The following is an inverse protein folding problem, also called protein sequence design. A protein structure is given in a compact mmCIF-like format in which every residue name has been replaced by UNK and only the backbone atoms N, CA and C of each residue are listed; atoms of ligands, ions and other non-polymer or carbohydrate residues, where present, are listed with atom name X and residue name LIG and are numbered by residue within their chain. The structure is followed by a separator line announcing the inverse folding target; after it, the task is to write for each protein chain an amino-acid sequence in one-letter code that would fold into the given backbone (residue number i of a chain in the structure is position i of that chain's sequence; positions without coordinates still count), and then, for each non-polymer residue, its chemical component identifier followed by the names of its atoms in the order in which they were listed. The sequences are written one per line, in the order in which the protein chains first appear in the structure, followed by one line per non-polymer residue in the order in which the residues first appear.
data_IF_883342834528
#
_entry.id   IF_883342834528
#
_cell.length_a   1.000
_cell.length_b   1.000
_cell.length_c   1.000
_cell.angle_alpha   90.00
_cell.angle_beta   90.00
_cell.angle_gamma   90.00
#
_symmetry.space_group_name_H-M   'P 1'
#
loop_
_entity.id
_entity.type
_entity.pdbx_description
1 polymer ?
#
# COMPACT_ATOMS: atom_id res chain seq x y z
N UNK A 1 1.89 -19.07 24.85
CA UNK A 1 3.44 -19.06 24.12
C UNK A 1 3.70 -18.48 23.00
N UNK A 2 3.38 -17.06 22.48
CA UNK A 2 3.55 -16.76 21.25
C UNK A 2 3.93 -15.24 21.38
N UNK A 3 3.80 -14.68 22.30
CA UNK A 3 3.95 -13.14 22.45
C UNK A 3 5.74 -12.78 22.70
N UNK A 4 7.02 -13.52 23.18
CA UNK A 4 8.08 -13.67 23.43
C UNK A 4 8.92 -13.75 21.97
N UNK A 5 8.63 -14.45 20.99
CA UNK A 5 9.90 -14.76 19.71
C UNK A 5 9.99 -13.62 19.15
N UNK A 6 9.58 -12.72 19.02
CA UNK A 6 9.43 -11.61 17.71
C UNK A 6 10.28 -10.23 17.85
N UNK A 7 10.25 -9.98 19.52
CA UNK A 7 10.80 -8.90 20.43
C UNK A 7 12.11 -9.58 20.20
N UNK A 8 13.07 -9.94 20.31
CA UNK A 8 14.41 -10.64 20.56
C UNK A 8 14.92 -11.21 18.92
N UNK A 9 14.79 -10.19 17.50
CA UNK A 9 15.99 -10.48 16.80
C UNK A 9 15.80 -8.75 16.55
N UNK A 10 16.80 -8.58 16.80
CA UNK A 10 17.41 -7.17 16.89
C UNK A 10 17.93 -7.31 15.47
N UNK A 11 17.72 -7.38 14.62
CA UNK A 11 17.88 -6.61 13.14
C UNK A 11 17.15 -5.08 13.12
N UNK A 12 18.24 -3.84 13.75
CA UNK A 12 18.16 -3.18 13.05
C UNK A 12 18.66 -2.47 11.04
N UNK A 13 17.71 -2.91 11.18
CA UNK A 13 17.53 -2.61 9.65
C UNK A 13 16.14 -3.06 8.74
N UNK A 14 14.94 -3.05 9.45
CA UNK A 14 13.52 -3.53 8.13
C UNK A 14 13.70 -1.96 7.77
N UNK A 15 13.90 -1.61 6.72
CA UNK A 15 13.87 -0.80 5.34
C UNK A 15 12.90 -1.03 4.49
N UNK A 16 11.81 -1.32 5.17
CA UNK A 16 10.26 -1.73 4.32
C UNK A 16 11.44 -1.41 2.93
N UNK A 17 10.88 -2.91 2.00
CA UNK A 17 11.10 -2.01 0.42
C UNK A 17 9.82 -1.33 0.23
N UNK A 18 10.44 0.13 -0.41
CA UNK A 18 9.37 1.42 -1.15
C UNK A 18 10.01 1.37 -2.07
N UNK A 19 9.27 0.58 -3.19
CA UNK A 19 9.30 0.94 -4.51
C UNK A 19 8.19 2.37 -4.91
N UNK A 20 8.92 3.26 -5.70
CA UNK A 20 8.08 3.99 -6.16
C UNK A 20 7.79 3.90 -7.45
N UNK A 21 6.16 3.39 -7.69
CA UNK A 21 5.79 3.27 -8.87
C UNK A 21 4.66 4.14 -9.09
N UNK A 22 4.06 4.76 -10.22
CA UNK A 22 2.93 4.91 -11.21
C UNK A 22 1.87 4.63 -10.94
N UNK A 23 1.16 5.10 -9.99
CA UNK A 23 -0.37 4.30 -9.98
C UNK A 23 -0.98 4.65 -11.80
N UNK A 24 -1.88 3.49 -11.84
CA UNK A 24 -2.77 3.55 -13.29
C UNK A 24 -4.20 3.50 -12.67
N UNK A 25 -4.76 4.37 -11.60
CA UNK A 25 -5.70 4.32 -10.93
C UNK A 25 -5.86 5.50 -10.13
N UNK A 26 -6.91 6.75 -10.39
CA UNK A 26 -6.90 7.59 -10.07
C UNK A 26 -7.73 7.33 -8.35
N UNK A 27 -7.26 7.75 -7.19
CA UNK A 27 -8.00 7.50 -6.14
C UNK A 27 -8.00 9.28 -5.24
N UNK A 28 -8.78 9.16 -5.11
CA UNK A 28 -8.91 10.06 -3.67
C UNK A 28 -9.10 9.66 -2.28
N UNK A 29 -8.48 10.71 -1.43
CA UNK A 29 -8.51 10.87 0.10
C UNK A 29 -9.24 11.90 0.37
N UNK A 30 -10.18 11.11 0.78
CA UNK A 30 -11.56 11.74 1.46
C UNK A 30 -11.66 11.88 2.75
N UNK A 31 -10.46 11.35 3.26
CA UNK A 31 -10.55 11.10 4.46
C UNK A 31 -9.91 11.94 5.58
N UNK A 32 -9.01 13.41 4.96
CA UNK A 32 -7.96 14.32 5.77
C UNK A 32 -6.83 13.62 6.50
N UNK A 33 -6.61 12.13 6.36
CA UNK A 33 -5.51 11.31 7.16
C UNK A 33 -4.70 10.71 6.48
N UNK A 34 -3.52 9.94 7.10
CA UNK A 34 -2.76 9.36 5.82
C UNK A 34 -3.53 7.53 5.69
N UNK A 35 -3.73 7.58 4.60
CA UNK A 35 -4.23 6.01 4.30
C UNK A 35 -2.83 5.02 3.96
N UNK A 36 -3.30 3.58 4.19
CA UNK A 36 -2.53 2.70 3.29
C UNK A 36 -3.62 2.07 2.33
N UNK A 37 -3.61 1.98 1.30
CA UNK A 37 -4.51 1.50 0.14
C UNK A 37 -3.44 -0.24 -0.58
N UNK A 38 -4.36 -1.41 -0.30
CA UNK A 38 -4.18 -2.11 -0.62
C UNK A 38 -4.18 -1.76 -2.73
N UNK A 39 -2.96 -2.27 -3.03
CA UNK A 39 -2.45 -2.23 -4.56
C UNK A 39 -2.05 -3.47 -4.71
N UNK A 40 -2.01 -3.92 -6.41
CA UNK A 40 -1.47 -4.35 -6.90
C UNK A 40 -0.89 -3.54 -7.88
N UNK A 41 0.63 -4.24 -7.96
CA UNK A 41 1.75 -3.70 -8.74
C UNK A 41 1.99 -5.13 -9.75
N UNK A 42 2.46 -4.39 -10.99
CA UNK A 42 3.22 -5.75 -11.94
C UNK A 42 4.08 -4.63 -11.83
N UNK A 43 5.17 -5.03 -13.03
CA UNK A 43 6.76 -4.86 -13.48
C UNK A 43 6.38 -3.52 -13.50
N UNK A 44 5.19 -2.86 -14.64
CA UNK A 44 5.74 -1.42 -14.88
C UNK A 44 4.39 -0.61 -14.09
N UNK A 45 2.91 -0.85 -13.96
CA UNK A 45 2.28 -0.49 -13.34
C UNK A 45 1.69 -0.91 -11.93
N UNK A 46 1.41 0.25 -11.29
CA UNK A 46 0.68 0.18 -9.71
C UNK A 46 -1.13 0.64 -9.71
N UNK A 47 -2.11 -0.56 -9.42
CA UNK A 47 -3.06 -0.44 -9.25
C UNK A 47 -3.86 -0.52 -8.26
N UNK A 48 -4.80 0.30 -7.64
CA UNK A 48 -5.21 0.42 -6.24
C UNK A 48 -6.48 -0.11 -6.32
N UNK A 49 -6.39 -0.92 -5.47
CA UNK A 49 -7.93 -2.06 -4.74
C UNK A 49 -8.60 -1.09 -3.75
N UNK A 50 -9.35 -0.44 -4.36
CA UNK A 50 -10.07 0.80 -3.82
C UNK A 50 -11.06 -0.29 -3.11
N UNK A 51 -10.99 -0.09 -1.54
CA UNK A 51 -11.72 -1.10 -0.71
C UNK A 51 -13.26 -1.07 -0.41
N UNK A 52 -13.95 -0.46 -1.58
CA UNK A 52 -15.55 0.13 -1.79
C UNK A 52 -16.31 -1.41 -2.04
N UNK A 53 -15.83 -2.49 -2.10
CA UNK A 53 -16.77 -3.54 -2.35
C UNK A 53 -16.33 -5.15 -1.29
N UNK A 54 -17.47 -5.44 -1.03
CA UNK A 54 -17.28 -6.50 0.61
C UNK A 54 -17.06 -7.88 -0.11
N UNK A 55 -16.06 -7.70 -1.06
CA UNK A 55 -14.95 -8.78 -1.85
C UNK A 55 -13.44 -8.87 -1.38
N UNK A 56 -13.71 -7.77 0.43
CA UNK A 56 -12.31 -7.97 1.21
C UNK A 56 -11.63 -9.06 1.37
N UNK A 57 -11.80 -10.14 0.76
CA UNK A 57 -10.54 -11.34 0.48
C UNK A 57 -10.61 -11.63 -1.05
N UNK A 58 -10.79 -10.94 -1.60
CA UNK A 58 -10.56 -11.34 -3.42
C UNK A 58 -9.51 -10.23 -3.62
N UNK A 59 -9.60 -9.13 -2.94
CA UNK A 59 -8.56 -7.92 -3.19
C UNK A 59 -7.41 -8.56 -2.13
N UNK A 60 -7.47 -8.84 -0.87
CA UNK A 60 -5.99 -9.44 -0.53
C UNK A 60 -5.52 -10.83 -1.08
N UNK A 61 -6.02 -11.32 -1.66
CA UNK A 61 -5.47 -13.01 -2.75
C UNK A 61 -4.91 -12.23 -3.62
N UNK A 62 -5.79 -11.14 -4.62
CA UNK A 62 -5.07 -10.47 -5.74
C UNK A 62 -4.40 -9.06 -5.32
N UNK A 63 -3.72 -8.75 -4.13
CA UNK A 63 -2.83 -7.18 -3.53
C UNK A 63 -1.52 -8.24 -3.57
N UNK A 64 -0.61 -7.35 -3.88
CA UNK A 64 0.93 -7.80 -4.37
C UNK A 64 1.53 -6.62 -3.43
N UNK A 65 1.44 -5.57 -2.69
CA UNK A 65 1.71 -4.48 -2.32
C UNK A 65 0.65 -3.54 -1.68
N UNK A 66 1.30 -2.46 -0.80
CA UNK A 66 0.42 -1.43 0.17
C UNK A 66 1.10 0.04 -0.67
N UNK A 67 -0.08 0.86 -1.08
CA UNK A 67 0.46 2.11 -1.27
C UNK A 67 0.14 2.79 -0.25
N UNK A 68 1.70 3.43 -0.04
CA UNK A 68 1.18 5.06 1.11
C UNK A 68 0.66 6.35 1.11
N UNK A 69 -0.30 6.57 0.87
CA UNK A 69 -0.72 8.52 1.07
C UNK A 69 -0.42 9.26 2.19
N UNK A 70 0.12 9.88 2.29
CA UNK A 70 0.19 11.00 2.95
C UNK A 70 -0.96 11.83 3.37
N UNK A 71 -1.34 12.30 4.55
CA UNK A 71 -2.36 13.08 4.94
C UNK A 71 -2.58 14.22 3.87
N UNK A 72 -1.10 14.93 3.51
CA UNK A 72 -1.32 15.93 2.72
C UNK A 72 -1.89 15.63 1.31
N UNK A 73 -1.90 14.51 0.77
CA UNK A 73 -2.60 14.52 -0.53
C UNK A 73 -3.53 13.91 -0.67
N UNK A 74 -4.48 14.89 -1.21
CA UNK A 74 -5.99 14.93 -1.31
C UNK A 74 -6.24 14.22 -2.40
N UNK A 75 -5.59 13.86 -3.89
CA UNK A 75 -6.13 13.04 -4.76
C UNK A 75 -5.05 12.74 -5.46
N UNK A 76 -5.00 11.71 -6.04
CA UNK A 76 -3.86 10.91 -6.53
C UNK A 76 -4.37 10.60 -7.91
N UNK A 77 -3.78 11.24 -9.08
CA UNK A 77 -4.22 10.84 -10.22
C UNK A 77 -3.45 9.62 -10.93
N UNK A 78 -4.43 9.11 -11.56
CA UNK A 78 -3.20 7.91 -12.48
C UNK A 78 -2.21 8.71 -13.21
N UNK A 79 -1.18 7.93 -13.12
CA UNK A 79 0.40 8.46 -13.68
C UNK A 79 1.44 9.35 -12.30
N UNK A 80 0.62 9.37 -11.33
CA UNK A 80 1.69 10.11 -10.28
C UNK A 80 2.51 9.44 -9.66
N UNK A 81 3.23 9.08 -9.29
CA UNK A 81 4.28 7.96 -8.44
C UNK A 81 3.90 8.42 -6.68
N UNK A 82 3.60 7.40 -6.50
CA UNK A 82 3.85 6.62 -4.99
C UNK A 82 4.63 6.19 -4.74
N UNK A 83 4.81 5.70 -3.32
CA UNK A 83 5.13 4.92 -2.55
C UNK A 83 4.70 3.47 -2.50
N UNK A 84 5.07 2.26 -3.04
CA UNK A 84 4.47 1.01 -2.68
C UNK A 84 4.99 0.67 -1.65
N UNK A 85 4.69 -0.50 -1.18
CA UNK A 85 4.84 -1.23 0.07
C UNK A 85 4.90 -2.65 -0.25
N UNK A 86 5.66 -3.37 -0.89
CA UNK A 86 5.24 -4.97 -0.97
C UNK A 86 5.17 -5.66 -0.34
N UNK A 87 4.34 -6.87 0.39
CA UNK A 87 4.34 -7.84 0.76
C UNK A 87 5.38 -9.21 0.77
#
# INVERSE_FOLDING_TARGET
MQQALKKMMGHETFSLPNIKRKITSDTKNNSGKSLFLKAFYNEDEVRILDGQSSAMLNTFAVANGFIFLPYHTTEIKKNEEVTVIPF
#
